data_IF_203357181675
#
_entry.id   IF_203357181675
#
_cell.length_a   1.000
_cell.length_b   1.000
_cell.length_c   1.000
_cell.angle_alpha   90.00
_cell.angle_beta   90.00
_cell.angle_gamma   90.00
#
_symmetry.space_group_name_H-M   'P 1'
#
loop_
_entity.id
_entity.type
_entity.pdbx_description
1 polymer ?
#
# COMPACT_ATOMS: atom_id res chain seq x y z
N UNK A 1 -15.44 -10.43 -24.75
CA UNK A 1 -14.22 -9.92 -24.05
C UNK A 1 -13.71 -11.29 -23.26
N UNK A 2 -12.49 -12.15 -24.59
CA UNK A 2 -11.74 -12.97 -23.81
C UNK A 2 -11.00 -12.28 -22.35
N UNK A 3 -11.41 -12.11 -20.97
CA UNK A 3 -10.46 -11.76 -20.32
C UNK A 3 -8.90 -12.80 -20.29
N UNK A 4 -8.25 -11.92 -20.66
CA UNK A 4 -6.85 -13.29 -20.44
C UNK A 4 -6.59 -13.78 -19.35
N UNK A 5 -5.47 -14.42 -18.89
CA UNK A 5 -5.39 -14.98 -17.60
C UNK A 5 -4.93 -13.66 -16.77
N UNK A 6 -5.56 -13.85 -15.35
CA UNK A 6 -5.42 -13.10 -14.63
C UNK A 6 -3.91 -12.67 -14.06
N UNK A 7 -3.61 -11.65 -14.05
CA UNK A 7 -1.98 -11.14 -13.30
C UNK A 7 -2.52 -10.77 -11.70
N UNK A 8 -1.46 -11.72 -10.88
CA UNK A 8 -1.68 -11.25 -9.09
C UNK A 8 -0.27 -10.57 -9.09
N UNK A 9 0.15 -10.19 -7.94
CA UNK A 9 1.20 -9.39 -7.27
C UNK A 9 0.58 -9.53 -6.04
N UNK A 10 1.48 -10.55 -5.32
CA UNK A 10 1.39 -10.57 -3.71
C UNK A 10 2.81 -9.91 -2.93
N UNK A 11 2.03 -8.79 -2.46
CA UNK A 11 3.31 -8.15 -1.55
C UNK A 11 3.01 -8.06 -0.05
N UNK A 12 4.11 -8.94 0.59
CA UNK A 12 3.91 -9.24 1.90
C UNK A 12 5.80 -9.78 2.41
N UNK A 13 6.02 -9.00 3.06
CA UNK A 13 7.53 -9.58 3.57
C UNK A 13 7.51 -10.84 4.41
N UNK A 14 6.44 -11.47 5.04
CA UNK A 14 6.17 -12.67 5.79
C UNK A 14 6.50 -14.07 4.90
N UNK A 15 7.21 -14.68 4.54
CA UNK A 15 7.34 -15.95 3.51
C UNK A 15 6.10 -16.89 3.42
N UNK A 16 5.89 -16.90 4.80
CA UNK A 16 4.95 -18.50 5.08
C UNK A 16 3.87 -17.56 4.79
N UNK A 17 2.84 -16.68 5.00
CA UNK A 17 2.24 -16.20 4.90
C UNK A 17 2.17 -15.65 2.84
N UNK A 18 3.11 -15.03 2.74
CA UNK A 18 3.11 -14.69 1.37
C UNK A 18 2.86 -16.12 0.41
N UNK A 19 3.05 -17.19 0.77
CA UNK A 19 2.76 -18.83 0.07
C UNK A 19 1.09 -18.80 0.30
N UNK A 20 0.85 -18.89 1.75
CA UNK A 20 -0.58 -19.51 1.77
C UNK A 20 -1.63 -17.89 1.13
N UNK A 21 -1.50 -16.85 0.62
CA UNK A 21 -2.13 -16.01 -0.08
C UNK A 21 -1.92 -16.12 -0.99
N UNK A 22 -0.40 -16.74 -1.77
CA UNK A 22 -0.88 -17.31 -3.15
C UNK A 22 -1.34 -18.56 -3.65
N UNK A 23 -1.45 -19.31 -2.57
CA UNK A 23 -2.34 -20.85 -2.48
C UNK A 23 -4.17 -20.32 -2.66
N UNK A 24 -4.27 -19.14 -1.76
CA UNK A 24 -5.98 -19.32 -1.33
C UNK A 24 -5.99 -18.22 -2.55
N UNK A 25 -5.11 -17.34 -3.39
CA UNK A 25 -5.67 -15.97 -4.63
C UNK A 25 -6.21 -17.43 -5.77
N UNK A 26 -5.15 -17.99 -6.07
CA UNK A 26 -5.21 -18.99 -7.25
C UNK A 26 -6.70 -20.14 -6.70
N UNK A 27 -6.93 -20.10 -5.44
CA UNK A 27 -7.67 -21.42 -5.54
C UNK A 27 -9.32 -21.62 -6.22
N UNK A 28 -9.67 -20.32 -6.62
CA UNK A 28 -10.64 -19.99 -7.69
C UNK A 28 -10.77 -19.55 -8.80
N UNK A 29 -9.13 -19.15 -8.91
CA UNK A 29 -9.12 -18.88 -10.30
C UNK A 29 -8.38 -20.56 -11.21
N UNK A 30 -9.12 -20.71 -12.99
CA UNK A 30 -8.75 -21.89 -13.29
C UNK A 30 -7.30 -21.62 -13.68
N UNK A 31 -6.69 -20.04 -14.14
CA UNK A 31 -5.21 -20.37 -14.33
C UNK A 31 -5.13 -18.78 -13.96
N UNK A 32 -4.37 -18.45 -13.03
CA UNK A 32 -3.58 -17.18 -12.76
C UNK A 32 -2.16 -17.05 -12.99
N UNK A 33 -1.64 -15.97 -13.20
CA UNK A 33 0.10 -15.91 -12.85
C UNK A 33 0.16 -14.65 -11.73
N UNK A 34 1.04 -15.81 -10.88
CA UNK A 34 0.98 -14.94 -9.46
C UNK A 34 2.79 -14.25 -9.34
N UNK A 35 3.07 -13.10 -9.26
CA UNK A 35 4.14 -12.13 -8.81
C UNK A 35 4.45 -12.26 -7.78
N UNK A 36 5.95 -12.19 -6.90
CA UNK A 36 5.80 -12.12 -5.43
C UNK A 36 6.40 -10.66 -4.92
N UNK A 37 6.18 -10.07 -4.42
CA UNK A 37 7.79 -9.21 -3.49
C UNK A 37 7.63 -8.96 -2.24
N UNK A 38 8.48 -8.82 -1.64
CA UNK A 38 8.72 -8.90 -0.03
C UNK A 38 9.25 -7.31 0.49
N UNK A 39 9.14 -6.14 -0.87
CA UNK A 39 8.91 -5.09 0.17
C UNK A 39 8.55 -3.83 -1.43
N UNK A 40 8.01 -3.05 -1.06
CA UNK A 40 7.47 -1.56 -1.54
C UNK A 40 8.79 -1.61 -2.91
N UNK A 41 10.05 -1.74 -3.14
CA UNK A 41 10.50 -1.32 -4.36
C UNK A 41 10.24 -2.39 -5.24
N UNK A 42 10.20 -3.69 -4.48
CA UNK A 42 10.36 -4.91 -5.27
C UNK A 42 8.82 -4.93 -6.08
N UNK A 43 7.34 -4.12 -5.14
CA UNK A 43 6.18 -3.99 -5.63
C UNK A 43 6.65 -3.07 -6.98
N UNK A 44 6.90 -1.63 -6.57
CA UNK A 44 7.06 -1.04 -8.10
C UNK A 44 7.83 -1.74 -9.16
N UNK A 45 8.95 -2.26 -8.86
CA UNK A 45 10.38 -3.49 -9.92
C UNK A 45 9.08 -3.85 -11.06
N UNK A 46 8.17 -4.38 -10.30
CA UNK A 46 7.18 -6.40 -10.37
C UNK A 46 6.51 -4.98 -11.60
N UNK A 47 5.53 -3.69 -10.94
CA UNK A 47 4.55 -3.10 -11.57
C UNK A 47 5.27 -2.21 -13.09
N UNK A 48 6.59 -1.95 -12.67
CA UNK A 48 6.89 -1.73 -14.19
C UNK A 48 7.38 -2.55 -15.09
N UNK A 49 7.76 -3.55 -14.66
CA UNK A 49 8.42 -4.41 -15.95
C UNK A 49 7.03 -5.38 -16.63
N UNK A 50 6.07 -5.34 -16.02
CA UNK A 50 4.95 -6.21 -15.94
C UNK A 50 3.75 -4.81 -16.07
N UNK A 51 3.03 -4.62 -16.93
CA UNK A 51 2.04 -3.84 -17.02
C UNK A 51 0.72 -4.14 -17.21
N UNK A 52 0.50 -5.82 -17.21
CA UNK A 52 -0.45 -6.37 -17.07
C UNK A 52 -1.39 -6.99 -15.86
N UNK A 53 -0.33 -6.89 -14.68
CA UNK A 53 -1.13 -6.64 -13.41
C UNK A 53 -2.04 -6.05 -13.30
N UNK A 54 -3.22 -7.24 -12.56
CA UNK A 54 -4.87 -6.80 -12.51
C UNK A 54 -4.76 -6.52 -11.01
N UNK A 55 -4.44 -6.75 -10.21
CA UNK A 55 -4.67 -6.87 -9.09
C UNK A 55 -2.86 -7.33 -7.97
N UNK A 56 -2.90 -6.07 -6.94
CA UNK A 56 -2.05 -6.26 -5.74
C UNK A 56 -2.40 -6.63 -5.01
N UNK A 57 -2.21 -7.84 -3.96
CA UNK A 57 -2.10 -7.84 -2.58
C UNK A 57 -1.55 -7.35 -1.66
N UNK A 58 -1.86 -6.29 -1.30
CA UNK A 58 -0.59 -5.19 -0.48
C UNK A 58 -0.68 -5.74 1.10
N UNK A 59 0.07 -5.80 1.96
CA UNK A 59 0.42 -5.73 3.36
C UNK A 59 1.24 -4.09 3.32
N UNK A 60 0.74 -3.64 4.51
CA UNK A 60 0.97 -2.11 4.69
C UNK A 60 2.15 -2.26 5.57
N UNK A 61 2.58 -3.44 6.07
CA UNK A 61 3.84 -3.29 7.08
C UNK A 61 5.31 -3.97 6.05
N UNK A 62 5.14 -3.23 5.25
CA UNK A 62 6.72 -4.07 4.83
C UNK A 62 8.06 -3.08 4.46
N UNK A 63 8.67 -3.67 3.98
CA UNK A 63 10.43 -2.78 3.90
C UNK A 63 9.94 -1.55 2.95
N UNK A 64 10.36 -0.39 3.26
CA UNK A 64 10.31 0.99 2.17
C UNK A 64 8.71 1.06 2.28
N UNK A 65 7.77 0.64 2.95
CA UNK A 65 6.40 1.59 2.93
C UNK A 65 6.15 1.83 4.40
N UNK A 66 5.40 2.99 4.81
CA UNK A 66 4.81 3.40 5.89
C UNK A 66 3.57 3.49 6.25
N UNK A 67 2.95 2.58 6.27
CA UNK A 67 1.40 2.32 6.74
C UNK A 67 0.41 2.45 4.77
N UNK A 68 0.36 3.21 5.16
CA UNK A 68 -1.09 4.04 4.26
C UNK A 68 -0.16 4.71 2.91
N UNK A 69 0.49 5.34 3.49
CA UNK A 69 1.64 5.93 2.46
C UNK A 69 2.09 5.05 0.76
N UNK A 70 2.48 3.87 1.37
CA UNK A 70 2.59 2.99 0.32
C UNK A 70 1.15 2.85 -1.33
N UNK A 71 0.61 2.36 -0.45
CA UNK A 71 -0.89 2.17 -0.80
C UNK A 71 -1.31 3.23 -1.84
N UNK A 72 -1.00 4.98 -1.14
CA UNK A 72 -1.59 6.14 -1.83
C UNK A 72 -0.22 6.49 -2.86
N UNK A 73 1.09 6.20 -2.78
CA UNK A 73 1.88 5.72 -4.00
C UNK A 73 1.35 4.86 -4.98
N UNK A 74 1.19 3.83 -4.95
CA UNK A 74 0.76 2.84 -5.78
C UNK A 74 -0.62 3.42 -6.38
N UNK A 75 -1.46 3.54 -5.79
CA UNK A 75 -2.76 4.31 -6.59
C UNK A 75 -2.53 5.47 -7.24
N UNK A 76 -1.40 6.40 -7.13
CA UNK A 76 -0.96 7.70 -8.39
C UNK A 76 -0.59 6.86 -9.27
N UNK A 77 0.47 5.95 -9.04
CA UNK A 77 1.27 5.82 -10.06
C UNK A 77 0.44 4.73 -11.13
N UNK A 78 0.15 3.95 -10.36
CA UNK A 78 -1.01 2.24 -11.25
C UNK A 78 -2.41 2.63 -11.17
N UNK A 79 -3.00 3.74 -11.29
CA UNK A 79 -4.55 3.84 -11.29
C UNK A 79 -5.64 2.91 -11.89
N UNK A 80 -4.60 2.23 -12.61
CA UNK A 80 -5.42 1.06 -13.16
C UNK A 80 -5.49 -0.56 -12.46
N UNK A 81 -4.61 -0.73 -11.93
CA UNK A 81 -4.62 -1.76 -11.14
C UNK A 81 -5.15 -1.31 -9.70
N UNK A 82 -5.83 -2.81 -9.40
CA UNK A 82 -6.77 -2.86 -8.61
C UNK A 82 -5.80 -3.15 -6.93
N UNK A 83 -5.96 -2.36 -5.91
CA UNK A 83 -5.59 -3.28 -4.49
C UNK A 83 -5.94 -3.64 -3.82
N UNK A 84 -6.19 -4.81 -2.98
CA UNK A 84 -6.41 -5.31 -2.02
C UNK A 84 -5.61 -5.29 -0.92
N UNK A 85 -5.99 -4.44 0.18
CA UNK A 85 -5.24 -4.39 1.48
C UNK A 85 -5.11 -5.62 2.18
N UNK A 86 -4.06 -5.93 2.79
CA UNK A 86 -3.95 -7.10 3.83
C UNK A 86 -3.55 -6.65 4.85
N UNK A 87 -4.00 -7.02 6.37
CA UNK A 87 -3.57 -6.54 7.34
C UNK A 87 -4.25 -7.23 8.57
N UNK A 88 -2.98 -7.43 9.68
CA UNK A 88 -3.68 -7.38 10.53
C UNK A 88 -4.56 -6.50 11.64
N UNK A 89 -4.28 -5.28 11.12
CA UNK A 89 -5.12 -4.40 11.75
C UNK A 89 -6.40 -4.22 11.21
N UNK A 90 -7.54 -4.70 11.44
CA UNK A 90 -8.84 -4.90 11.12
C UNK A 90 -9.81 -4.23 11.70
N UNK A 91 -9.73 -2.90 13.04
CA UNK A 91 -10.31 -2.28 13.38
C UNK A 91 -11.15 -1.38 12.10
N UNK A 92 -12.55 -0.96 12.10
CA UNK A 92 -13.08 -0.06 11.21
C UNK A 92 -12.96 1.28 10.99
N UNK A 93 -12.16 1.64 11.81
CA UNK A 93 -11.31 3.47 11.72
C UNK A 93 -10.03 3.13 10.64
N UNK A 94 -9.48 2.02 10.87
CA UNK A 94 -8.32 1.73 10.26
C UNK A 94 -8.58 1.09 8.58
N UNK A 95 -9.96 0.35 8.54
CA UNK A 95 -10.46 0.01 7.48
C UNK A 95 -10.83 1.16 6.75
N UNK A 96 -11.80 1.82 7.31
CA UNK A 96 -12.19 3.20 6.57
C UNK A 96 -10.81 3.88 5.65
N UNK A 97 -9.72 4.13 6.77
CA UNK A 97 -8.54 5.17 5.84
C UNK A 97 -8.02 3.84 5.10
N UNK A 98 -8.08 2.83 5.17
CA UNK A 98 -7.31 1.99 3.85
C UNK A 98 -8.11 2.75 2.59
N UNK A 99 -9.39 2.42 2.24
CA UNK A 99 -10.33 2.65 1.22
C UNK A 99 -10.73 3.72 1.10
N UNK A 100 -10.40 4.79 1.96
CA UNK A 100 -10.23 6.46 1.49
C UNK A 100 -8.75 7.01 0.78
N UNK A 101 -7.95 6.15 1.19
CA UNK A 101 -6.78 5.76 0.00
C UNK A 101 -6.32 5.12 -1.01
N UNK A 102 -8.06 5.11 -1.32
CA UNK A 102 -8.01 3.64 -3.26
C UNK A 102 -7.95 2.79 -2.80
N UNK A 103 -7.79 2.06 -1.70
CA UNK A 103 -8.21 0.35 -1.90
C UNK A 103 -9.08 -0.28 -2.80
N UNK A 104 -9.54 -1.38 -3.66
CA UNK A 104 -10.69 -2.04 -3.84
C UNK A 104 -10.94 -2.77 -2.75
N UNK A 105 -10.50 -3.30 -1.38
CA UNK A 105 -10.83 -3.82 -0.46
C UNK A 105 -10.00 -4.18 0.59
N UNK A 106 -10.60 -4.90 1.15
CA UNK A 106 -9.80 -5.20 3.03
C UNK A 106 -9.51 -6.80 2.82
N UNK A 107 -8.41 -7.73 3.53
CA UNK A 107 -8.28 -8.87 3.77
C UNK A 107 -7.89 -9.11 5.48
N UNK A 108 -8.50 -9.11 6.15
CA UNK A 108 -7.84 -9.35 8.04
C UNK A 108 -6.72 -10.58 7.74
N UNK A 109 -5.62 -10.38 8.15
CA UNK A 109 -4.50 -11.42 8.10
C UNK A 109 -4.99 -12.81 8.69
N UNK A 110 -6.34 -12.61 9.46
CA UNK A 110 -6.54 -14.21 9.79
C UNK A 110 -8.04 -14.36 9.32
N UNK A 111 -8.11 -14.15 8.31
CA UNK A 111 -8.73 -14.37 7.65
C UNK A 111 -8.82 -15.90 6.71
N UNK A 112 -9.92 -16.66 6.33
CA UNK A 112 -9.81 -17.64 5.89
C UNK A 112 -9.55 -18.00 4.49
N UNK A 113 -9.03 -19.14 3.59
CA UNK A 113 -8.34 -19.27 2.27
C UNK A 113 -9.73 -19.27 1.35
N UNK A 114 -10.82 -19.30 1.75
CA UNK A 114 -12.28 -19.03 1.22
C UNK A 114 -12.66 -17.44 1.29
N UNK A 115 -12.24 -16.30 2.46
CA UNK A 115 -12.66 -15.43 2.49
C UNK A 115 -12.00 -14.49 1.29
N UNK A 116 -10.15 -15.33 1.55
CA UNK A 116 -9.23 -14.64 0.50
C UNK A 116 -9.61 -15.28 -0.89
N UNK A 117 -10.06 -16.13 -1.38
CA UNK A 117 -10.50 -16.61 -2.63
C UNK A 117 -11.33 -15.59 -3.16
N UNK A 118 -12.66 -15.34 -2.03
CA UNK A 118 -14.12 -14.25 -2.92
C UNK A 118 -13.74 -13.11 -2.70
N UNK A 119 -12.69 -12.04 -1.74
CA UNK A 119 -12.47 -11.02 -2.04
C UNK A 119 -11.40 -11.06 -3.67
N UNK A 120 -10.54 -11.54 -4.15
CA UNK A 120 -9.59 -11.66 -4.88
C UNK A 120 -10.77 -11.54 -6.43
N UNK A 121 -11.59 -12.85 -6.16
CA UNK A 121 -12.25 -12.68 -7.25
C UNK A 121 -13.43 -12.24 -7.38
N UNK A 122 -14.12 -10.60 -6.42
CA UNK A 122 -14.96 -9.84 -6.31
C UNK A 122 -14.23 -9.16 -7.34
N UNK A 123 -12.54 -8.72 -6.50
CA UNK A 123 -11.77 -7.60 -7.17
C UNK A 123 -11.46 -7.70 -8.87
N UNK A 124 -11.31 -8.58 -8.95
CA UNK A 124 -11.43 -8.84 -10.59
C UNK A 124 -12.61 -8.98 -11.55
N UNK A 125 -13.45 -8.94 -10.57
CA UNK A 125 -15.12 -8.42 -11.56
C UNK A 125 -15.48 -6.87 -11.43
N UNK A 126 -14.45 -6.50 -10.89
CA UNK A 126 -14.75 -4.71 -11.01
C UNK A 126 -14.97 -4.16 -10.16
N UNK A 127 -15.24 -4.87 -8.62
CA UNK A 127 -16.33 -5.01 -7.52
C UNK A 127 -15.50 -4.54 -6.44
N UNK A 128 -15.84 -3.95 -5.29
CA UNK A 128 -15.31 -3.87 -3.98
C UNK A 128 -15.59 -4.89 -3.13
N UNK A 129 -14.43 -4.96 -1.99
CA UNK A 129 -14.69 -6.41 -1.09
C UNK A 129 -14.28 -5.72 0.07
N UNK A 130 -15.44 -6.57 1.72
CA UNK A 130 -14.99 -5.79 2.57
C UNK A 130 -15.56 -7.44 3.31
N UNK A 131 -14.73 -8.12 4.59
CA UNK A 131 -15.04 -9.13 5.50
C UNK A 131 -16.94 -8.13 6.06
N UNK A 132 -17.81 -9.33 5.51
CA UNK A 132 -19.08 -9.13 6.17
C UNK A 132 -19.22 -8.55 7.22
N UNK A 133 -18.71 -9.14 8.44
CA UNK A 133 -18.39 -8.88 10.04
C UNK A 133 -18.13 -7.33 10.05
N UNK A 134 -17.55 -6.20 9.03
CA UNK A 134 -16.73 -4.90 9.02
C UNK A 134 -17.50 -4.32 8.04
N UNK A 135 -18.56 -4.98 7.31
CA UNK A 135 -18.77 -3.74 6.35
C UNK A 135 -19.87 -2.88 6.88
N UNK A 136 -20.73 -3.15 7.92
CA UNK A 136 -21.19 -2.51 8.48
C UNK A 136 -21.14 -1.81 9.33
N UNK A 137 -19.97 -1.93 10.28
CA UNK A 137 -19.53 -0.60 10.81
C UNK A 137 -18.33 0.51 10.21
N UNK A 138 -17.78 -0.03 9.02
CA UNK A 138 -17.37 0.57 8.18
C UNK A 138 -18.24 1.35 7.30
N UNK A 139 -18.61 1.39 7.04
CA UNK A 139 -19.72 2.28 6.37
C UNK A 139 -20.74 3.54 7.24
N UNK A 140 -20.84 2.75 8.16
CA UNK A 140 -21.44 3.79 9.35
C UNK A 140 -20.46 4.98 9.28
N UNK A 141 -18.94 4.54 9.35
CA UNK A 141 -17.95 5.74 9.50
C UNK A 141 -17.82 6.52 8.14
N UNK A 142 -17.98 8.24 8.40
CA UNK A 142 -18.02 9.08 7.16
C UNK A 142 -16.40 8.96 6.92
N UNK A 143 -16.06 8.96 5.79
CA UNK A 143 -14.85 9.70 5.03
C UNK A 143 -13.95 10.72 5.78
N UNK A 144 -12.53 10.34 5.96
CA UNK A 144 -11.79 11.75 6.52
C UNK A 144 -11.65 12.66 5.37
N UNK A 145 -11.81 14.00 5.28
CA UNK A 145 -11.56 14.68 4.25
C UNK A 145 -9.60 14.73 4.16
N UNK A 146 -9.25 14.85 5.48
CA UNK A 146 -8.06 15.24 5.96
C UNK A 146 -7.21 14.21 4.85
N UNK A 147 -7.53 12.32 5.26
CA UNK A 147 -6.91 11.04 4.80
C UNK A 147 -7.26 11.17 3.24
N UNK A 148 -8.41 11.55 3.13
CA UNK A 148 -8.46 11.47 1.38
C UNK A 148 -7.68 12.89 0.80
N UNK A 149 -7.15 13.94 1.24
CA UNK A 149 -6.31 14.98 0.77
C UNK A 149 -5.19 14.35 0.87
N UNK A 150 -4.89 13.71 1.70
CA UNK A 150 -3.24 13.55 1.86
C UNK A 150 -3.12 11.99 0.91
N UNK A 151 -3.68 11.37 0.94
CA UNK A 151 -3.91 10.25 -0.17
C UNK A 151 -3.31 10.83 -1.27
N UNK A 152 -4.15 11.91 -1.93
CA UNK A 152 -4.10 12.77 -3.45
C UNK A 152 -2.92 13.48 -3.47
N UNK A 153 -2.37 14.15 -2.50
CA UNK A 153 -0.60 14.58 -2.27
C UNK A 153 0.13 13.16 -2.27
N UNK A 154 0.18 12.28 -1.74
CA UNK A 154 1.05 11.54 -2.07
C UNK A 154 0.98 10.70 -3.69
N UNK A 155 0.00 10.41 -3.82
CA UNK A 155 -0.30 10.05 -5.16
C UNK A 155 0.47 10.47 -6.59
N UNK A 156 0.73 12.08 -5.81
CA UNK A 156 1.42 12.89 -7.26
C UNK A 156 3.00 12.71 -6.98
N UNK A 157 2.89 11.89 -6.07
CA UNK A 157 5.04 11.54 -6.17
C UNK A 157 5.26 10.29 -6.78
N UNK A 158 6.42 10.51 -7.70
CA UNK A 158 6.82 9.48 -8.74
C UNK A 158 7.74 8.70 -7.75
N UNK A 159 7.39 6.98 -8.10
CA UNK A 159 8.58 6.50 -7.33
C UNK A 159 9.83 6.69 -6.68
N UNK A 160 10.27 7.52 -7.83
CA UNK A 160 12.09 8.04 -6.89
C UNK A 160 11.78 8.50 -6.32
N UNK A 161 10.51 9.83 -5.89
CA UNK A 161 10.14 10.40 -4.65
C UNK A 161 9.69 9.78 -3.48
N UNK A 162 8.81 9.04 -3.75
CA UNK A 162 8.06 7.93 -2.93
C UNK A 162 9.55 7.58 -2.24
N UNK A 163 10.40 6.81 -3.09
CA UNK A 163 11.67 6.01 -2.11
C UNK A 163 12.23 7.11 -1.44
N UNK A 164 12.78 8.14 -2.01
CA UNK A 164 13.82 9.33 -1.35
C UNK A 164 12.38 9.86 0.26
N UNK A 165 11.60 9.60 0.00
CA UNK A 165 10.32 10.01 0.98
C UNK A 165 10.61 9.24 1.85
N UNK A 166 10.50 7.73 1.54
CA UNK A 166 10.50 6.95 2.77
C UNK A 166 11.90 7.04 3.69
N UNK A 167 12.84 6.94 2.84
CA UNK A 167 14.25 6.89 3.44
C UNK A 167 14.70 8.04 3.97
N UNK A 168 13.72 9.32 3.68
CA UNK A 168 14.10 10.86 4.77
C UNK A 168 12.97 10.15 6.42
N UNK A 169 12.06 9.80 6.06
CA UNK A 169 11.02 9.39 7.21
C UNK A 169 11.95 8.51 8.21
N UNK A 170 13.25 7.71 7.48
CA UNK A 170 14.04 6.86 8.21
C UNK A 170 14.93 7.54 9.01
N UNK A 171 15.12 8.69 8.92
CA UNK A 171 16.13 9.33 9.19
C UNK A 171 17.16 9.61 8.53
N UNK A 172 17.79 8.91 7.93
CA UNK A 172 19.12 8.93 7.09
C UNK A 172 19.05 10.42 6.17
N UNK A 173 20.47 10.63 6.21
CA UNK A 173 21.01 12.30 5.65
C UNK A 173 20.65 11.47 4.49
N UNK A 174 21.04 12.90 3.18
CA UNK A 174 20.60 13.09 1.92
C UNK A 174 22.19 12.10 0.86
N UNK A 175 23.49 12.20 1.73
CA UNK A 175 24.24 11.29 1.41
C UNK A 175 24.00 9.62 1.44
N UNK A 176 23.55 9.78 2.31
CA UNK A 176 23.29 8.13 2.43
C UNK A 176 22.22 7.53 1.76
N UNK A 177 20.96 8.62 1.76
CA UNK A 177 19.74 8.56 0.78
C UNK A 177 20.83 8.21 -0.87
N UNK A 178 21.72 8.74 -1.23
CA UNK A 178 22.11 9.15 -2.59
C UNK A 178 23.06 7.91 -2.63
N UNK A 179 23.64 7.27 -1.94
CA UNK A 179 24.62 6.06 -1.67
C UNK A 179 23.59 4.95 -1.78
N UNK A 180 22.04 4.81 -0.98
CA UNK A 180 21.56 3.82 -1.12
C UNK A 180 20.67 3.37 -2.19
N UNK A 181 20.41 4.52 -2.92
CA UNK A 181 19.73 4.33 -4.24
C UNK A 181 20.46 4.59 -5.22
N UNK A 182 21.95 4.95 -5.56
CA UNK A 182 22.68 4.94 -6.19
C UNK A 182 22.59 6.31 -6.91
N UNK A 183 22.28 7.60 -6.58
CA UNK A 183 22.55 8.55 -7.19
C UNK A 183 23.12 9.51 -6.59
N UNK A 184 23.09 10.88 -7.41
CA UNK A 184 24.19 12.36 -6.79
C UNK A 184 23.20 12.89 -5.23
N UNK A 185 23.85 12.91 -4.44
CA UNK A 185 23.29 13.63 -3.15
C UNK A 185 23.02 15.28 -3.71
N UNK A 186 22.96 15.91 -4.62
CA UNK A 186 22.33 17.06 -5.38
C UNK A 186 20.66 16.39 -5.89
N UNK A 187 20.80 15.47 -6.61
CA UNK A 187 19.42 14.82 -7.11
C UNK A 187 18.62 14.67 -5.68
N UNK A 188 18.68 14.33 -4.91
CA UNK A 188 18.22 13.66 -3.51
C UNK A 188 17.64 14.90 -3.01
N UNK A 189 18.22 16.24 -3.14
CA UNK A 189 18.29 17.36 -2.42
C UNK A 189 17.28 18.16 -3.48
N UNK A 190 16.80 17.68 -5.06
CA UNK A 190 15.92 18.23 -5.79
C UNK A 190 14.88 17.55 -5.49
N UNK A 191 14.87 15.86 -5.19
CA UNK A 191 13.87 15.51 -4.99
C UNK A 191 13.19 15.64 -3.83
N UNK A 192 13.52 16.43 -2.57
CA UNK A 192 13.41 16.52 -1.41
C UNK A 192 12.79 17.61 -1.70
N UNK A 193 12.74 18.60 -2.36
CA UNK A 193 12.31 19.97 -2.54
C UNK A 193 10.98 19.62 -3.03
N UNK A 194 11.40 18.93 -4.39
CA UNK A 194 9.60 18.50 -5.07
C UNK A 194 8.92 18.01 -4.46
N UNK A 195 9.48 16.79 -3.51
CA UNK A 195 8.36 16.41 -2.60
C UNK A 195 8.02 17.30 -1.78
N UNK A 196 8.36 18.13 -0.73
CA UNK A 196 7.91 19.08 -0.30
C UNK A 196 6.89 19.99 -0.47
N UNK A 197 7.40 20.66 -1.66
CA UNK A 197 6.44 21.31 -2.41
C UNK A 197 5.03 20.58 -2.60
N UNK A 198 4.87 18.97 -3.33
CA UNK A 198 3.77 18.53 -3.91
C UNK A 198 2.70 17.92 -2.17
N UNK A 199 3.73 17.63 -1.01
CA UNK A 199 3.21 17.47 0.25
C UNK A 199 2.51 18.61 1.22
N UNK A 200 3.15 19.71 0.47
CA UNK A 200 2.58 21.04 1.38
C UNK A 200 3.65 20.84 2.04
N UNK A 201 4.23 20.68 2.51
CA UNK A 201 5.47 20.48 3.50
C UNK A 201 6.57 21.62 3.81
N UNK A 202 7.04 22.43 4.67
CA UNK A 202 7.82 23.23 4.35
C UNK A 202 9.66 22.75 4.73
N UNK A 203 9.63 21.51 5.71
CA UNK A 203 10.62 20.86 5.78
C UNK A 203 10.73 19.43 6.12
N UNK A 204 11.73 18.87 6.71
CA UNK A 204 12.14 17.50 6.43
C UNK A 204 11.15 16.84 7.70
N UNK A 205 11.36 17.64 8.57
CA UNK A 205 10.63 16.69 10.38
C UNK A 205 9.08 17.48 9.69
N UNK A 206 8.04 17.73 9.41
CA UNK A 206 7.04 18.38 8.76
C UNK A 206 6.13 16.76 7.74
N UNK A 207 7.77 16.67 7.12
CA UNK A 207 7.24 15.35 6.12
C UNK A 207 7.33 13.68 6.71
N UNK A 208 8.46 14.19 7.89
CA UNK A 208 8.37 13.03 8.54
C UNK A 208 7.13 12.44 9.21
N UNK A 209 6.47 13.34 10.08
CA UNK A 209 5.75 13.44 10.70
C UNK A 209 4.32 13.36 10.18
N UNK A 210 4.10 13.94 8.72
CA UNK A 210 3.36 13.83 8.37
C UNK A 210 2.94 11.95 7.08
N UNK A 211 4.35 11.24 7.41
CA UNK A 211 4.44 9.94 7.23
C UNK A 211 3.86 9.19 8.02
N UNK A 212 4.20 9.44 9.53
CA UNK A 212 3.68 8.98 10.67
C UNK A 212 2.76 8.76 11.19
N UNK A 213 2.43 10.28 10.48
CA UNK A 213 0.28 10.29 10.73
C UNK A 213 -0.27 8.95 9.70
N UNK A 214 0.20 8.58 8.97
CA UNK A 214 -0.29 7.12 8.13
C UNK A 214 0.85 6.04 8.72
N UNK A 215 1.15 6.01 9.31
CA UNK A 215 1.58 4.58 10.37
C UNK A 215 0.45 4.56 10.44
N UNK A 216 0.16 2.63 11.22
CA UNK A 216 -1.35 2.26 11.82
C UNK A 216 -0.80 1.65 12.92
N UNK A 217 0.50 2.15 13.61
CA UNK A 217 0.93 1.42 14.54
C UNK A 217 1.64 -0.06 14.72
N UNK A 218 2.09 -0.67 15.83
CA UNK A 218 1.96 -2.18 15.60
C UNK A 218 0.88 -2.72 16.30
N UNK A 219 0.76 -3.59 15.26
CA UNK A 219 -0.73 -4.89 16.26
C UNK A 219 -1.05 -5.15 17.76
N UNK A 220 -1.44 -4.34 18.92
CA UNK A 220 -1.24 -4.50 20.45
C UNK A 220 -0.75 -3.46 21.11
N UNK A 221 -0.17 -2.59 20.25
CA UNK A 221 0.31 -1.17 21.03
C UNK A 221 -0.75 -0.34 21.45
N UNK A 222 -1.92 -0.31 22.52
CA UNK A 222 -2.68 0.65 23.06
C UNK A 222 -2.01 1.15 24.44
N UNK A 223 -0.91 2.07 23.96
CA UNK A 223 -0.43 2.80 25.28
C UNK A 223 -1.67 3.65 25.68
N UNK A 224 -2.82 3.62 25.85
CA UNK A 224 -3.45 4.76 26.89
C UNK A 224 -2.55 5.85 27.49
N UNK A 225 -2.63 7.22 26.99
CA UNK A 225 -2.31 7.98 28.15
C UNK A 225 -2.80 8.38 29.28
N UNK A 226 -1.65 8.52 30.54
CA UNK A 226 -2.45 8.98 31.58
C UNK A 226 -2.65 10.32 31.94
#
# INVERSE_FOLDING_TARGET
MVRGMPRLLIADDHPLFRAALCQAASKRLDECSVLEASDMPGVFEALSTDPDIDLVLLDLHMPGSQGLSGLAALRGQYPTVAVLVVSAHDEPRVVRRVLDHGAAGFIPKSADPGEISDAVAAVLNCGNWLPPSLARSVAALPSNPADTDLAARLARLTEQQYRVLALLAEGLLNKQIADRLGIQERTVKAHATAIFEKLGVRNRTQASVLLRSLDLGEPGGDTLPA
#
